data_IF_399310233557
#
_entry.id   IF_399310233557
#
_cell.length_a   1.000
_cell.length_b   1.000
_cell.length_c   1.000
_cell.angle_alpha   90.00
_cell.angle_beta   90.00
_cell.angle_gamma   90.00
#
_symmetry.space_group_name_H-M   'P 1'
#
loop_
_entity.id
_entity.type
_entity.pdbx_description
1 polymer ?
#
# COMPACT_ATOMS: atom_id res chain seq x y z
N UNK A 1 0.83 -2.07 -15.55
CA UNK A 1 -0.41 -1.58 -15.54
C UNK A 1 -0.95 -0.45 -17.29
N UNK A 2 -1.09 0.93 -16.21
CA UNK A 2 -1.62 1.84 -17.02
C UNK A 2 -0.40 2.41 -18.16
N UNK A 3 1.50 2.17 -17.74
CA UNK A 3 2.51 2.40 -18.65
C UNK A 3 2.31 1.77 -20.04
N UNK A 4 1.75 0.00 -19.94
CA UNK A 4 1.29 -0.54 -20.77
C UNK A 4 0.11 -0.04 -22.35
N UNK A 5 -0.83 0.68 -21.60
CA UNK A 5 -1.92 1.80 -22.58
C UNK A 5 -1.31 2.84 -22.93
N UNK A 6 -1.66 3.33 -24.66
CA UNK A 6 -1.07 4.88 -24.81
C UNK A 6 -1.38 5.86 -23.90
N UNK A 7 -0.97 6.78 -23.54
CA UNK A 7 -1.40 8.44 -22.56
C UNK A 7 -2.97 8.71 -22.79
N UNK A 8 -2.95 8.81 -24.16
CA UNK A 8 -4.68 9.40 -24.01
C UNK A 8 -5.51 8.20 -23.69
N UNK A 9 -5.30 6.87 -23.73
CA UNK A 9 -6.40 5.79 -22.81
C UNK A 9 -6.21 5.81 -21.88
N UNK A 10 -4.86 5.77 -20.84
CA UNK A 10 -4.49 6.04 -19.61
C UNK A 10 -5.64 6.08 -18.68
N UNK A 11 -6.57 7.12 -18.62
CA UNK A 11 -7.49 7.33 -17.98
C UNK A 11 -8.88 6.76 -17.96
N UNK A 12 -9.38 6.63 -19.13
CA UNK A 12 -10.24 5.12 -19.30
C UNK A 12 -9.41 3.96 -18.81
N UNK A 13 -8.28 3.03 -19.34
CA UNK A 13 -8.10 2.01 -18.69
C UNK A 13 -7.93 2.04 -17.23
N UNK A 14 -7.89 3.34 -16.22
CA UNK A 14 -7.69 3.24 -15.00
C UNK A 14 -9.04 3.33 -14.36
N UNK A 15 -9.92 3.93 -15.03
CA UNK A 15 -11.37 3.90 -15.12
C UNK A 15 -11.96 2.67 -14.54
N UNK A 16 -11.64 1.78 -15.66
CA UNK A 16 -12.10 0.44 -16.15
C UNK A 16 -11.77 -0.33 -14.41
N UNK A 17 -10.12 -0.44 -14.44
CA UNK A 17 -9.85 -1.06 -13.20
C UNK A 17 -10.47 -0.82 -11.88
N UNK A 18 -10.60 0.37 -11.84
CA UNK A 18 -10.90 1.13 -10.80
C UNK A 18 -12.76 0.22 -9.92
N UNK A 19 -12.93 0.00 -11.34
CA UNK A 19 -14.36 -0.86 -10.85
C UNK A 19 -14.33 -2.13 -10.64
N UNK A 20 -12.80 -2.91 -10.57
CA UNK A 20 -13.01 -4.12 -10.16
C UNK A 20 -12.78 -3.92 -8.69
N UNK A 21 -12.00 -2.95 -8.04
CA UNK A 21 -11.90 -2.77 -6.18
C UNK A 21 -13.23 -2.07 -5.67
N UNK A 22 -14.29 -1.69 -6.47
CA UNK A 22 -15.31 -0.98 -6.18
C UNK A 22 -16.47 -2.07 -5.79
N UNK A 23 -16.44 -3.67 -5.73
CA UNK A 23 -17.18 -4.75 -6.13
C UNK A 23 -17.53 -4.86 -4.41
N UNK A 24 -18.77 -5.45 -3.86
CA UNK A 24 -19.53 -5.66 -2.94
C UNK A 24 -19.09 -6.84 -2.24
N UNK A 25 -18.37 -8.11 -2.64
CA UNK A 25 -17.42 -8.89 -2.53
C UNK A 25 -16.60 -9.82 -3.22
N UNK A 26 -15.82 -11.38 -3.14
CA UNK A 26 -14.95 -11.46 -3.56
C UNK A 26 -15.14 -12.14 -4.88
N UNK A 27 -16.36 -12.72 -5.45
CA UNK A 27 -16.92 -13.27 -6.36
C UNK A 27 -16.85 -12.38 -7.71
N UNK A 28 -17.61 -10.94 -6.81
CA UNK A 28 -18.04 -9.84 -7.96
C UNK A 28 -16.39 -9.46 -8.32
N UNK A 29 -15.65 -9.22 -7.28
CA UNK A 29 -14.41 -8.80 -7.98
C UNK A 29 -13.96 -9.70 -8.73
N UNK A 30 -13.99 -11.07 -8.46
CA UNK A 30 -13.43 -11.71 -9.77
C UNK A 30 -14.04 -11.81 -10.97
N UNK A 31 -15.11 -11.51 -10.97
CA UNK A 31 -15.87 -11.42 -12.40
C UNK A 31 -15.62 -10.07 -13.14
N UNK A 32 -15.49 -9.22 -12.01
CA UNK A 32 -15.26 -8.08 -12.68
C UNK A 32 -14.04 -8.16 -13.41
N UNK A 33 -13.33 -8.39 -12.98
CA UNK A 33 -11.89 -8.57 -13.55
C UNK A 33 -11.79 -9.31 -14.62
N UNK A 34 -12.19 -10.69 -14.48
CA UNK A 34 -12.45 -11.08 -16.48
C UNK A 34 -13.14 -10.18 -16.98
N UNK A 35 -14.40 -9.78 -16.51
CA UNK A 35 -14.87 -8.69 -17.48
C UNK A 35 -13.69 -7.51 -18.14
N UNK A 36 -12.81 -6.68 -17.19
CA UNK A 36 -11.63 -5.94 -17.30
C UNK A 36 -11.35 -6.54 -18.33
N UNK A 37 -10.53 -7.49 -18.13
CA UNK A 37 -9.44 -8.33 -19.04
C UNK A 37 -10.27 -8.54 -20.14
N UNK A 38 -11.19 -8.69 -20.73
CA UNK A 38 -12.20 -9.36 -22.22
C UNK A 38 -12.01 -7.76 -22.76
N UNK A 39 -12.40 -7.03 -22.33
CA UNK A 39 -12.01 -5.63 -22.45
C UNK A 39 -11.70 -4.97 -22.85
N UNK A 40 -10.13 -5.04 -22.49
CA UNK A 40 -8.64 -4.60 -22.58
C UNK A 40 -7.99 -5.32 -23.87
N UNK A 41 -8.48 -7.01 -24.10
CA UNK A 41 -7.93 -7.59 -24.81
C UNK A 41 -7.65 -7.26 -26.30
N UNK A 42 -9.11 -7.00 -26.60
CA UNK A 42 -8.78 -6.23 -27.86
C UNK A 42 -8.38 -5.12 -28.71
N UNK A 43 -8.06 -4.35 -27.87
CA UNK A 43 -7.74 -2.65 -27.76
C UNK A 43 -6.62 -2.34 -26.84
N UNK A 44 -5.92 -2.71 -25.91
CA UNK A 44 -4.98 -3.36 -25.15
C UNK A 44 -4.26 -4.52 -25.13
N UNK A 45 -3.69 -5.52 -25.55
CA UNK A 45 -3.32 -6.85 -25.30
C UNK A 45 -2.29 -6.33 -24.66
N UNK A 46 -1.57 -6.02 -24.44
CA UNK A 46 -0.41 -5.50 -23.98
C UNK A 46 -0.33 -4.98 -22.10
N UNK A 47 -1.93 -4.34 -22.28
CA UNK A 47 -2.27 -3.97 -20.83
C UNK A 47 -2.94 -5.08 -20.05
N UNK A 48 -3.88 -5.58 -21.33
CA UNK A 48 -4.49 -7.17 -20.96
C UNK A 48 -3.21 -8.12 -20.50
N UNK A 49 -2.57 -8.58 -20.82
CA UNK A 49 -1.83 -9.76 -20.83
C UNK A 49 -0.81 -8.91 -19.41
N UNK A 50 -0.63 -7.86 -18.75
CA UNK A 50 -0.05 -7.87 -17.73
C UNK A 50 -1.05 -7.26 -16.65
N UNK A 51 -2.38 -7.25 -17.05
CA UNK A 51 -3.16 -7.36 -15.71
C UNK A 51 -3.42 -9.04 -15.24
N UNK A 52 -3.71 -9.52 -16.94
CA UNK A 52 -3.98 -11.24 -16.50
C UNK A 52 -2.65 -12.05 -15.49
N UNK A 53 -1.07 -11.52 -15.97
CA UNK A 53 -0.37 -11.69 -15.37
C UNK A 53 -0.73 -11.65 -13.85
N UNK A 54 -1.35 -10.51 -13.32
CA UNK A 54 -1.84 -10.34 -11.66
C UNK A 54 -2.96 -11.05 -11.75
N UNK A 55 -3.79 -12.16 -12.13
CA UNK A 55 -4.96 -12.42 -11.92
C UNK A 55 -5.02 -13.24 -10.29
N UNK A 56 -4.32 -13.24 -9.78
CA UNK A 56 -3.91 -13.99 -8.60
C UNK A 56 -3.74 -12.80 -7.14
N UNK A 57 -3.24 -12.39 -7.62
CA UNK A 57 -2.68 -11.18 -6.62
C UNK A 57 -3.03 -10.01 -6.57
N UNK A 58 -4.20 -9.44 -7.70
CA UNK A 58 -5.21 -8.05 -7.73
C UNK A 58 -5.76 -8.83 -6.69
N UNK A 59 -6.85 -9.77 -6.82
CA UNK A 59 -7.83 -9.84 -5.95
C UNK A 59 -7.93 -10.28 -4.57
N UNK A 60 -6.57 -10.49 -4.30
CA UNK A 60 -5.96 -11.28 -3.13
C UNK A 60 -6.53 -10.45 -2.13
N UNK A 61 -6.66 -8.96 -1.90
CA UNK A 61 -7.01 -8.06 -0.51
C UNK A 61 -8.64 -8.99 -0.26
N UNK A 62 -9.45 -9.34 -0.98
CA UNK A 62 -11.06 -9.92 -0.89
C UNK A 62 -10.49 -11.03 -0.06
N UNK A 63 -9.60 -11.58 0.42
CA UNK A 63 -9.44 -12.35 1.62
C UNK A 63 -9.08 -12.29 3.15
N UNK A 64 -9.21 -10.68 3.23
CA UNK A 64 -9.39 -10.03 4.81
C UNK A 64 -10.74 -9.48 4.53
N UNK A 65 -11.26 -9.01 5.99
CA UNK A 65 -12.47 -8.55 6.36
C UNK A 65 -12.65 -7.18 5.29
N UNK A 66 -13.96 -6.96 4.61
CA UNK A 66 -14.36 -5.95 3.81
C UNK A 66 -14.12 -4.82 4.31
N UNK A 67 -14.03 -4.51 5.97
CA UNK A 67 -14.09 -3.16 6.31
C UNK A 67 -12.27 -2.85 5.83
N UNK A 68 -11.36 -3.59 5.74
CA UNK A 68 -9.91 -3.43 5.41
C UNK A 68 -9.62 -3.46 3.88
N UNK A 69 -10.46 -3.69 3.07
CA UNK A 69 -9.91 -3.69 1.60
C UNK A 69 -9.80 -2.06 1.12
N UNK A 70 -10.50 -1.44 1.21
CA UNK A 70 -9.85 0.02 1.12
C UNK A 70 -8.42 0.52 1.30
N UNK A 71 -8.32 -0.17 2.69
CA UNK A 71 -7.03 0.52 3.43
C UNK A 71 -5.78 -0.63 2.74
N UNK A 72 -6.21 -1.65 2.04
CA UNK A 72 -5.10 -2.32 0.79
C UNK A 72 -4.97 -2.45 -0.01
N UNK A 73 -5.78 -2.09 -0.86
CA UNK A 73 -5.45 -1.67 -2.08
C UNK A 73 -5.47 0.12 -2.53
N UNK A 74 -5.26 0.97 -1.44
CA UNK A 74 -4.97 2.22 -1.19
C UNK A 74 -3.52 2.52 -1.63
N UNK A 75 -2.78 3.55 -2.30
CA UNK A 75 -1.71 4.23 -2.31
C UNK A 75 -1.53 5.24 -1.70
N UNK A 76 -2.28 5.86 -1.25
CA UNK A 76 -2.79 6.79 -0.56
C UNK A 76 -1.49 7.28 0.68
N UNK A 77 -1.45 6.49 1.62
CA UNK A 77 -0.22 6.40 2.82
C UNK A 77 0.80 6.56 2.24
N UNK A 78 1.08 5.76 1.14
CA UNK A 78 2.31 5.42 0.56
C UNK A 78 2.57 6.80 -0.21
N UNK A 79 2.19 7.67 -1.44
CA UNK A 79 2.03 8.22 -2.03
C UNK A 79 2.18 9.81 -1.01
N UNK A 80 1.41 10.08 0.13
CA UNK A 80 1.59 10.66 1.01
C UNK A 80 3.18 10.74 1.79
N UNK A 81 3.49 10.06 2.30
CA UNK A 81 4.99 9.76 3.08
C UNK A 81 5.93 9.76 1.80
N UNK A 82 5.97 8.85 0.96
CA UNK A 82 6.60 9.75 -0.35
C UNK A 82 7.09 10.95 -0.94
N UNK A 83 5.73 11.69 -0.62
CA UNK A 83 5.74 13.39 -1.05
C UNK A 83 6.65 13.67 -0.26
N UNK A 84 6.08 13.20 1.28
CA UNK A 84 6.99 14.06 2.68
C UNK A 84 9.03 14.10 2.61
N UNK A 85 9.04 12.36 2.24
CA UNK A 85 10.72 12.05 2.34
C UNK A 85 10.94 13.16 0.85
N UNK A 86 10.18 13.12 -0.45
CA UNK A 86 11.06 13.73 -1.21
C UNK A 86 11.13 15.45 -0.74
N UNK A 87 9.97 16.22 -0.26
CA UNK A 87 9.92 17.42 0.67
C UNK A 87 10.89 17.85 1.41
N UNK A 88 11.10 16.86 2.48
CA UNK A 88 12.60 16.76 2.78
C UNK A 88 13.59 16.72 2.80
N UNK A 89 14.02 15.62 1.66
CA UNK A 89 15.29 15.79 0.79
C UNK A 89 15.52 16.73 -0.17
N UNK A 90 14.32 17.64 -0.51
CA UNK A 90 14.66 18.48 -1.63
C UNK A 90 14.68 19.81 -1.00
N UNK A 91 14.90 19.76 -0.05
CA UNK A 91 15.70 21.33 1.30
C UNK A 91 17.14 20.69 1.31
N UNK A 92 17.34 19.88 1.59
CA UNK A 92 18.57 19.38 1.69
C UNK A 92 19.82 19.22 0.31
N UNK A 93 19.26 18.84 -1.09
CA UNK A 93 19.54 19.06 -2.35
C UNK A 93 20.99 18.25 -2.28
N UNK A 94 21.62 17.94 -1.88
CA UNK A 94 22.74 16.83 -1.79
C UNK A 94 23.29 16.38 -0.30
N UNK A 95 24.02 15.37 -0.49
CA UNK A 95 23.80 14.41 1.10
C UNK A 95 25.33 14.35 0.67
N UNK A 96 26.32 14.44 2.54
CA UNK A 96 27.53 14.21 2.67
C UNK A 96 27.87 12.90 2.02
N UNK A 97 26.93 12.19 2.69
CA UNK A 97 27.36 10.62 2.45
C UNK A 97 25.53 9.42 2.97
N UNK A 98 25.73 8.51 2.59
CA UNK A 98 24.20 7.41 2.89
C UNK A 98 23.57 7.30 4.11
N UNK A 99 24.64 7.83 5.00
CA UNK A 99 24.53 7.85 6.88
C UNK A 99 23.44 8.98 6.77
N UNK A 100 24.00 9.96 6.11
CA UNK A 100 23.28 11.25 6.44
C UNK A 100 21.82 11.31 5.39
N UNK A 101 21.88 10.44 4.62
CA UNK A 101 20.38 10.35 3.90
C UNK A 101 19.72 9.69 4.62
N UNK A 102 19.78 8.42 5.10
CA UNK A 102 19.15 7.17 6.25
C UNK A 102 19.02 7.68 7.35
N UNK A 103 19.60 8.85 7.66
CA UNK A 103 18.91 9.40 9.17
C UNK A 103 18.09 10.61 8.95
N UNK A 104 17.74 11.07 7.96
CA UNK A 104 16.82 12.20 7.53
C UNK A 104 15.22 11.60 7.27
N UNK A 105 16.16 10.14 6.04
CA UNK A 105 15.26 9.96 5.81
C UNK A 105 13.73 8.42 6.74
N UNK A 106 14.85 8.01 7.84
CA UNK A 106 14.27 7.58 9.14
C UNK A 106 13.89 8.18 9.80
N UNK A 107 14.44 9.56 10.16
CA UNK A 107 13.55 10.35 11.33
C UNK A 107 12.14 11.03 10.25
N UNK A 108 12.04 10.66 9.23
CA UNK A 108 10.71 10.87 8.78
C UNK A 108 9.55 9.84 8.92
N UNK A 109 10.65 8.61 8.97
CA UNK A 109 9.59 7.42 9.02
C UNK A 109 9.24 6.96 10.55
N UNK A 110 10.60 7.22 11.55
CA UNK A 110 9.78 7.27 13.24
C UNK A 110 8.71 8.22 13.28
N UNK A 111 8.92 9.29 12.66
CA UNK A 111 7.58 10.43 13.18
C UNK A 111 6.21 9.91 12.29
N UNK A 112 6.48 9.71 11.10
CA UNK A 112 5.02 8.74 10.53
C UNK A 112 4.19 7.63 11.49
N UNK A 113 5.58 6.57 12.21
CA UNK A 113 5.11 6.05 12.88
C UNK A 113 4.35 6.02 14.01
N UNK A 114 5.28 7.19 14.71
CA UNK A 114 4.35 8.19 16.17
C UNK A 114 3.17 8.56 15.83
N UNK A 115 2.66 9.32 14.64
CA UNK A 115 1.92 9.47 14.16
C UNK A 115 0.46 8.44 14.14
N UNK A 116 0.74 7.37 13.44
CA UNK A 116 -0.22 6.42 13.55
C UNK A 116 -0.41 5.85 15.12
N UNK A 117 1.04 5.82 15.84
CA UNK A 117 0.35 4.96 17.47
C UNK A 117 -0.25 6.07 17.79
N UNK A 118 -0.20 7.28 18.15
CA UNK A 118 -0.72 8.68 19.05
C UNK A 118 -1.76 8.98 18.21
N UNK A 119 -1.92 9.29 17.19
CA UNK A 119 -3.11 9.91 16.46
C UNK A 119 -4.26 8.68 16.14
N UNK A 120 -4.84 9.01 14.99
CA UNK A 120 -5.81 8.10 14.60
C UNK A 120 -5.35 7.01 13.81
N UNK A 121 -5.03 6.05 14.30
CA UNK A 121 -4.27 4.70 13.82
C UNK A 121 -4.86 4.11 12.35
N UNK A 122 -4.55 4.31 10.91
CA UNK A 122 -5.01 4.11 9.99
C UNK A 122 -5.69 2.63 9.59
N UNK A 123 -5.86 1.93 10.70
CA UNK A 123 -6.47 0.57 10.43
C UNK A 123 -6.55 0.45 12.37
N UNK A 124 -8.16 0.57 12.73
CA UNK A 124 -7.90 0.00 14.12
C UNK A 124 -7.53 -1.47 14.60
N UNK A 125 -7.09 -1.70 15.60
CA UNK A 125 -7.10 -2.54 16.53
C UNK A 125 -8.06 -4.27 16.00
N UNK A 126 -9.21 -3.68 16.50
CA UNK A 126 -10.46 -4.66 16.39
C UNK A 126 -10.14 -5.46 14.93
N UNK A 127 -10.04 -4.65 13.60
CA UNK A 127 -9.79 -4.78 12.72
C UNK A 127 -8.99 -5.81 12.01
N UNK A 128 -7.51 -4.73 12.20
CA UNK A 128 -6.09 -5.63 12.55
C UNK A 128 -6.23 -7.38 12.89
N UNK A 129 -7.03 -7.42 14.18
CA UNK A 129 -7.08 -8.72 14.88
C UNK A 129 -7.61 -9.56 13.57
N UNK A 130 -8.72 -8.92 13.23
CA UNK A 130 -9.51 -9.74 12.74
C UNK A 130 -8.84 -10.19 11.24
N UNK A 131 -7.90 -9.57 10.94
CA UNK A 131 -6.74 -9.25 9.45
C UNK A 131 -5.49 -10.28 9.79
N UNK A 132 -5.50 -10.63 10.89
CA UNK A 132 -4.12 -11.13 11.44
C UNK A 132 -5.07 -12.97 11.30
N UNK A 133 -3.86 -13.20 9.57
CA UNK A 133 -4.52 -15.05 9.58
C UNK A 133 -3.67 -15.94 10.04
N UNK A 134 -2.25 -15.27 10.12
CA UNK A 134 -1.05 -15.78 10.75
C UNK A 134 -0.52 -14.70 12.11
N UNK A 135 -0.70 -15.32 13.52
CA UNK A 135 0.45 -14.05 13.92
C UNK A 135 1.80 -14.53 13.68
N UNK A 136 2.29 -13.43 13.64
CA UNK A 136 4.25 -13.78 13.77
C UNK A 136 3.98 -13.66 15.19
N UNK A 137 4.97 -14.60 15.45
CA UNK A 137 5.44 -14.97 17.12
C UNK A 137 6.66 -13.61 16.86
N UNK A 138 6.39 -12.39 17.10
CA UNK A 138 7.11 -11.57 17.54
C UNK A 138 7.29 -12.23 18.71
N UNK A 139 8.84 -12.24 19.46
CA UNK A 139 9.16 -12.21 20.24
C UNK A 139 9.06 -10.74 21.05
N UNK A 140 9.03 -10.27 21.85
CA UNK A 140 9.03 -9.43 22.37
C UNK A 140 9.63 -9.83 23.54
N UNK A 141 10.79 -9.30 22.95
CA UNK A 141 11.74 -9.05 23.92
C UNK A 141 11.28 -8.07 24.77
N UNK A 142 10.67 -8.29 26.04
CA UNK A 142 10.67 -7.14 26.82
C UNK A 142 11.99 -7.02 27.57
N UNK A 143 12.17 -6.11 26.91
CA UNK A 143 13.60 -5.30 27.29
C UNK A 143 13.28 -4.43 28.50
N UNK A 144 12.96 -4.62 29.38
CA UNK A 144 12.84 -4.41 30.58
C UNK A 144 13.89 -3.49 30.97
N UNK A 145 14.46 -1.99 30.04
CA UNK A 145 15.16 -1.26 30.77
C UNK A 145 15.08 -0.29 31.69
N UNK A 146 15.18 -1.36 32.98
CA UNK A 146 15.82 -0.76 34.24
C UNK A 146 17.19 0.23 33.94
N UNK A 147 16.93 1.32 33.23
CA UNK A 147 17.73 2.10 33.44
C UNK A 147 18.43 2.19 34.90
N UNK A 148 19.04 1.76 35.76
CA UNK A 148 19.18 2.51 37.38
C UNK A 148 20.75 3.49 37.26
N UNK A 149 19.35 4.36 37.53
CA UNK A 149 20.56 5.83 37.54
C UNK A 149 21.01 5.91 38.28
N UNK A 150 22.97 5.14 38.58
CA UNK A 150 23.82 5.28 39.32
C UNK A 150 24.08 6.81 39.09
N UNK A 151 24.24 7.38 40.57
CA UNK A 151 24.81 9.21 41.27
C UNK A 151 26.06 9.70 40.95
#
# INVERSE_FOLDING_TARGET
>A
MLSQAPKSAQPRVATLLRTVFEQPDADAVQAQLRHVLDALEVKFPKAAAHLDAAQHDLPAFTTFPREAWRQIWSNNPQERLNKEIRRRTDVVGVFPDRTALIRLVGAVLAEQNDEWTEARRYMGCDLLARARRHPIESETTDTDSSTELTA
#
